data_IF_820792559519
#
_entry.id   IF_820792559519
#
_cell.length_a   1.000
_cell.length_b   1.000
_cell.length_c   1.000
_cell.angle_alpha   90.00
_cell.angle_beta   90.00
_cell.angle_gamma   90.00
#
_symmetry.space_group_name_H-M   'P 1'
#
loop_
_entity.id
_entity.type
_entity.pdbx_description
1 polymer ?
#
# COMPACT_ATOMS: atom_id res chain seq x y z
N UNK A 1 16.51 51.96 9.26
CA UNK A 1 15.84 52.72 7.90
C UNK A 1 16.70 51.73 7.35
N UNK A 2 16.10 50.17 6.73
CA UNK A 2 15.79 49.47 5.46
C UNK A 2 17.00 49.55 4.75
N UNK A 3 17.63 48.64 4.29
CA UNK A 3 17.20 47.61 4.01
C UNK A 3 18.01 46.12 3.20
N UNK A 4 18.17 45.22 4.03
CA UNK A 4 19.08 43.86 3.61
C UNK A 4 19.00 43.39 2.16
N UNK A 5 19.41 43.27 0.54
CA UNK A 5 18.72 43.23 -0.65
C UNK A 5 19.85 41.97 -1.35
N UNK A 6 19.67 41.05 -0.17
CA UNK A 6 20.27 39.68 -0.69
C UNK A 6 19.92 39.15 -1.95
N UNK A 7 20.98 38.99 -2.97
CA UNK A 7 20.86 38.17 -3.36
C UNK A 7 19.71 37.12 -4.34
N UNK A 8 19.37 37.42 -5.20
CA UNK A 8 18.02 36.31 -5.87
C UNK A 8 18.70 35.53 -6.68
N UNK A 9 19.17 34.11 -6.29
CA UNK A 9 19.39 33.15 -6.67
C UNK A 9 17.64 32.46 -6.83
N UNK A 10 18.03 31.79 -8.00
CA UNK A 10 16.43 30.73 -8.31
C UNK A 10 16.56 29.76 -7.10
N UNK A 11 15.12 29.54 -6.38
CA UNK A 11 15.33 28.54 -5.09
C UNK A 11 15.33 27.30 -6.29
N UNK A 12 16.50 26.24 -5.65
CA UNK A 12 16.36 25.03 -6.17
C UNK A 12 15.46 23.79 -6.21
N UNK A 13 15.08 23.22 -7.63
CA UNK A 13 14.24 22.17 -7.98
C UNK A 13 14.56 21.02 -6.95
N UNK A 14 13.71 20.76 -6.03
CA UNK A 14 13.31 19.88 -5.05
C UNK A 14 12.50 18.75 -5.49
N UNK A 15 13.14 17.52 -5.61
CA UNK A 15 12.87 16.09 -6.14
C UNK A 15 11.56 16.06 -6.80
N UNK A 16 11.97 15.58 -7.86
CA UNK A 16 11.34 14.49 -8.79
C UNK A 16 11.56 12.97 -8.36
N UNK A 17 10.43 12.30 -7.96
CA UNK A 17 10.74 11.04 -7.72
C UNK A 17 10.21 10.39 -9.01
N UNK A 18 10.74 10.04 -9.82
CA UNK A 18 10.82 9.55 -11.18
C UNK A 18 11.34 8.35 -11.03
N UNK A 19 10.80 7.12 -10.89
CA UNK A 19 10.73 6.06 -11.47
C UNK A 19 9.49 5.97 -12.42
N UNK A 20 10.41 7.06 -13.62
CA UNK A 20 10.11 6.84 -14.91
C UNK A 20 9.81 5.53 -15.00
N UNK A 21 8.89 4.59 -15.75
CA UNK A 21 9.11 3.41 -16.17
C UNK A 21 9.04 4.15 -17.86
N UNK A 22 10.43 4.42 -18.17
CA UNK A 22 10.77 5.28 -19.82
C UNK A 22 11.97 4.12 -19.65
N UNK A 23 11.66 2.66 -20.19
CA UNK A 23 12.82 1.97 -20.96
C UNK A 23 11.55 1.02 -22.10
N UNK A 24 10.81 0.91 -22.56
CA UNK A 24 9.68 0.24 -23.30
C UNK A 24 9.51 0.72 -24.70
N UNK A 25 10.52 1.28 -24.99
CA UNK A 25 10.79 1.79 -26.43
C UNK A 25 11.97 2.01 -26.89
N UNK A 26 12.58 0.90 -26.90
CA UNK A 26 13.77 0.44 -27.99
C UNK A 26 14.00 -1.15 -27.98
N UNK A 27 14.35 -1.55 -29.32
CA UNK A 27 14.88 -2.50 -29.81
C UNK A 27 14.45 -4.03 -29.77
N UNK A 28 13.08 -4.38 -30.78
CA UNK A 28 12.85 -5.74 -31.26
C UNK A 28 14.11 -5.92 -32.00
N UNK A 29 14.92 -6.76 -30.86
CA UNK A 29 16.37 -7.35 -31.66
C UNK A 29 17.14 -8.21 -30.48
N UNK A 30 17.27 -9.35 -30.71
CA UNK A 30 17.81 -10.19 -30.45
C UNK A 30 17.22 -11.35 -29.14
N UNK A 31 17.47 -12.53 -29.67
CA UNK A 31 16.85 -13.88 -28.60
C UNK A 31 17.32 -13.99 -27.57
N UNK A 32 16.53 -13.77 -26.00
CA UNK A 32 16.37 -14.05 -24.80
C UNK A 32 15.58 -14.48 -24.32
N UNK A 33 15.11 -15.06 -23.58
CA UNK A 33 13.46 -15.35 -23.61
C UNK A 33 13.34 -14.47 -21.94
N UNK A 34 13.24 -13.07 -22.16
CA UNK A 34 12.65 -12.00 -20.84
C UNK A 34 11.53 -12.18 -21.02
N UNK A 35 11.32 -11.98 -19.76
CA UNK A 35 9.80 -11.45 -19.37
C UNK A 35 9.21 -9.83 -20.26
N UNK A 36 8.20 -10.09 -20.68
CA UNK A 36 7.81 -8.94 -21.13
C UNK A 36 7.43 -7.55 -20.04
N UNK A 37 6.90 -6.43 -20.26
CA UNK A 37 6.93 -5.17 -19.17
C UNK A 37 5.59 -6.13 -18.22
N UNK A 38 4.50 -6.24 -18.90
CA UNK A 38 2.97 -6.49 -18.74
C UNK A 38 3.27 -7.94 -17.72
N UNK A 39 4.22 -9.08 -18.48
CA UNK A 39 4.46 -9.97 -17.54
C UNK A 39 5.42 -9.54 -15.37
N UNK A 40 6.23 -8.60 -15.97
CA UNK A 40 6.97 -7.88 -15.13
C UNK A 40 5.77 -7.75 -14.15
N UNK A 41 4.87 -6.80 -14.20
CA UNK A 41 3.69 -6.44 -13.84
C UNK A 41 3.31 -7.53 -13.30
N UNK A 42 2.60 -8.46 -13.99
CA UNK A 42 1.80 -9.29 -13.13
C UNK A 42 2.53 -10.48 -11.72
N UNK A 43 4.11 -10.74 -12.69
CA UNK A 43 4.73 -11.21 -11.30
C UNK A 43 4.89 -10.34 -9.98
N UNK A 44 5.07 -9.02 -9.97
CA UNK A 44 4.98 -8.02 -9.04
C UNK A 44 3.55 -7.81 -8.51
N UNK A 45 2.71 -7.75 -9.34
CA UNK A 45 1.29 -7.62 -8.54
C UNK A 45 1.11 -8.99 -7.63
N UNK A 46 1.40 -10.48 -8.09
CA UNK A 46 1.61 -11.60 -7.28
C UNK A 46 2.20 -11.73 -6.48
N UNK A 47 3.42 -11.32 -6.24
CA UNK A 47 4.45 -11.05 -5.28
C UNK A 47 3.96 -10.49 -4.30
N UNK A 48 2.97 -8.99 -4.26
CA UNK A 48 2.34 -8.35 -3.41
C UNK A 48 1.52 -9.11 -2.71
N UNK A 49 0.52 -9.47 -3.70
CA UNK A 49 -0.54 -10.26 -2.99
C UNK A 49 -0.25 -11.54 -2.21
N UNK A 50 0.97 -12.22 -2.10
CA UNK A 50 1.63 -13.21 -1.54
C UNK A 50 2.03 -12.53 0.21
N UNK A 51 2.15 -11.02 -0.35
CA UNK A 51 3.15 -10.66 1.08
C UNK A 51 1.61 -10.48 1.74
N UNK A 52 0.81 -9.70 1.31
CA UNK A 52 -0.24 -9.58 2.05
C UNK A 52 -0.98 -10.68 2.51
N UNK A 53 -1.05 -12.04 1.73
CA UNK A 53 -1.39 -13.37 2.59
C UNK A 53 -0.42 -13.82 3.46
N UNK A 54 0.67 -13.67 3.48
CA UNK A 54 1.92 -13.85 4.88
C UNK A 54 1.23 -12.73 5.69
N UNK A 55 0.97 -11.88 5.29
CA UNK A 55 0.72 -10.88 6.53
C UNK A 55 -0.69 -11.07 6.95
N UNK A 56 -1.80 -11.67 6.59
CA UNK A 56 -2.94 -12.03 7.64
C UNK A 56 -2.74 -13.39 8.19
N UNK A 57 -1.82 -14.07 7.68
CA UNK A 57 -1.52 -15.39 8.41
C UNK A 57 -0.65 -15.25 9.78
N UNK A 58 0.32 -14.48 9.61
CA UNK A 58 1.11 -13.97 10.70
C UNK A 58 0.01 -13.19 11.69
N UNK A 59 -0.76 -12.01 11.05
CA UNK A 59 -1.72 -11.70 12.27
C UNK A 59 -2.89 -12.20 13.16
N UNK A 60 -3.13 -13.44 12.23
CA UNK A 60 -4.16 -14.67 12.71
C UNK A 60 -3.31 -15.42 13.65
N UNK A 61 -2.11 -15.71 13.23
CA UNK A 61 -1.07 -16.72 14.77
C UNK A 61 -0.46 -15.96 15.78
N UNK A 62 -0.41 -14.49 15.50
CA UNK A 62 -0.54 -13.53 16.52
C UNK A 62 -1.24 -13.84 17.91
N UNK A 63 -3.28 -13.34 17.10
CA UNK A 63 -3.93 -12.84 17.60
C UNK A 63 -3.83 -14.85 18.53
N UNK A 64 -4.10 -15.73 17.55
CA UNK A 64 -4.40 -16.86 18.13
C UNK A 64 -3.37 -17.51 19.65
N UNK A 65 -2.32 -17.19 19.48
CA UNK A 65 -1.28 -17.09 20.34
C UNK A 65 -1.13 -16.23 21.33
N UNK A 66 -2.31 -15.50 21.68
CA UNK A 66 -2.67 -14.32 22.92
C UNK A 66 -1.23 -13.58 22.70
N UNK A 67 -0.27 -12.59 21.45
CA UNK A 67 0.35 -11.99 21.64
C UNK A 67 -0.45 -10.39 21.58
N UNK A 68 0.48 -9.49 21.62
CA UNK A 68 -0.42 -8.00 21.92
C UNK A 68 -0.89 -7.44 20.32
N UNK A 69 -1.98 -6.58 20.91
CA UNK A 69 -3.28 -6.50 19.92
C UNK A 69 -2.28 -5.27 19.19
N UNK A 70 -1.43 -4.57 19.73
CA UNK A 70 -0.15 -3.64 18.77
C UNK A 70 0.36 -5.11 17.79
N UNK A 71 0.83 -5.66 17.90
CA UNK A 71 1.59 -6.45 16.81
C UNK A 71 0.54 -7.40 16.12
N UNK A 72 -0.49 -7.04 16.12
CA UNK A 72 -1.71 -8.33 15.22
C UNK A 72 -2.45 -6.98 14.21
N UNK A 73 -2.49 -6.00 14.87
CA UNK A 73 -2.76 -4.84 14.30
C UNK A 73 -1.72 -4.14 12.95
N UNK A 74 -0.52 -4.10 13.37
CA UNK A 74 0.63 -3.77 12.56
C UNK A 74 0.33 -4.87 11.59
N UNK A 75 0.95 -6.23 11.74
CA UNK A 75 0.15 -7.20 10.55
C UNK A 75 -1.01 -7.12 9.72
N UNK A 76 -1.68 -7.00 10.18
CA UNK A 76 -3.38 -6.88 9.32
C UNK A 76 -3.25 -5.32 8.92
N UNK A 77 -2.61 -4.62 9.23
CA UNK A 77 -2.37 -3.32 8.77
C UNK A 77 -1.42 -3.32 7.30
N UNK A 78 -0.29 -4.36 7.68
CA UNK A 78 0.73 -4.27 5.98
C UNK A 78 0.34 -5.32 5.34
N UNK A 79 -0.92 -6.51 5.81
CA UNK A 79 -1.69 -6.89 4.74
C UNK A 79 -2.52 -6.24 3.42
N UNK A 80 -3.56 -5.24 3.84
CA UNK A 80 -3.88 -4.30 3.50
C UNK A 80 -3.14 -3.40 2.51
N UNK A 81 -2.30 -3.13 3.04
CA UNK A 81 -0.56 -2.32 2.61
C UNK A 81 -0.24 -2.60 1.27
N UNK A 82 0.19 -3.97 1.56
CA UNK A 82 0.57 -4.93 0.84
C UNK A 82 -0.59 -5.20 -0.46
N UNK A 83 -1.54 -5.20 -0.19
CA UNK A 83 -2.76 -5.25 -1.17
C UNK A 83 -3.09 -4.10 -2.01
N UNK A 84 -2.88 -3.60 -1.78
CA UNK A 84 -2.97 -1.86 -2.11
C UNK A 84 -1.65 -1.95 -3.38
N UNK A 85 -0.27 -2.13 -2.12
CA UNK A 85 0.63 -2.02 -3.84
C UNK A 85 0.79 -2.79 -4.23
N UNK A 86 0.04 -4.25 -4.43
CA UNK A 86 -0.45 -5.07 -5.72
C UNK A 86 -1.84 -4.16 -6.56
N UNK A 87 -2.16 -3.41 -6.54
CA UNK A 87 -3.47 -2.57 -7.54
C UNK A 87 -2.66 -1.64 -8.09
N UNK A 88 -1.76 -0.67 -7.16
CA UNK A 88 -0.78 0.38 -7.71
C UNK A 88 0.30 -0.11 -9.11
N UNK A 89 0.47 -1.22 -8.98
CA UNK A 89 1.52 -1.42 -10.18
C UNK A 89 1.16 -1.35 -11.07
N UNK A 90 -0.38 -1.28 -11.30
CA UNK A 90 -0.80 -1.17 -12.95
C UNK A 90 -1.56 -0.15 -13.07
N UNK A 91 -1.01 1.36 -11.98
CA UNK A 91 -1.22 2.99 -12.14
C UNK A 91 -0.12 3.54 -12.21
N UNK A 92 -0.28 4.70 -12.85
CA UNK A 92 0.91 5.22 -13.35
C UNK A 92 1.18 6.41 -11.87
N UNK A 93 1.14 5.78 -10.81
CA UNK A 93 1.68 6.46 -9.30
C UNK A 93 2.21 5.60 -8.93
N UNK A 94 3.16 6.43 -8.35
CA UNK A 94 4.04 6.07 -7.06
C UNK A 94 4.08 7.36 -5.64
N UNK A 95 4.44 6.77 -4.71
CA UNK A 95 4.79 7.46 -3.61
C UNK A 95 5.59 6.56 -2.37
N UNK A 96 6.25 6.98 -1.91
CA UNK A 96 7.26 6.86 -0.52
C UNK A 96 6.44 6.37 0.65
N UNK A 97 5.60 7.88 0.75
CA UNK A 97 4.87 7.97 2.08
C UNK A 97 3.53 6.74 1.92
N UNK A 98 3.79 6.49 2.70
CA UNK A 98 2.77 5.42 3.34
C UNK A 98 0.62 6.52 3.13
N UNK A 99 1.15 7.61 3.77
CA UNK A 99 0.12 8.71 3.40
C UNK A 99 -0.66 9.12 2.17
N UNK A 100 0.77 8.64 1.55
CA UNK A 100 0.42 9.50 -0.38
C UNK A 100 -0.25 7.95 -0.88
N UNK A 101 0.07 6.71 -1.13
CA UNK A 101 -0.66 5.55 -1.49
C UNK A 101 -1.72 5.37 -0.68
N UNK A 102 -2.47 5.55 0.65
CA UNK A 102 -3.51 5.75 0.91
C UNK A 102 -4.47 7.05 0.59
N UNK A 103 -3.79 8.06 0.17
CA UNK A 103 -4.73 8.99 0.21
C UNK A 103 -5.26 9.16 -1.66
N UNK A 104 -4.46 8.08 -2.80
CA UNK A 104 -4.66 7.31 -4.18
C UNK A 104 -5.20 6.86 -3.86
N UNK A 105 -5.12 5.56 -3.21
CA UNK A 105 -6.07 4.52 -2.86
C UNK A 105 -7.89 5.24 -3.06
N UNK A 106 -7.89 5.79 -1.68
CA UNK A 106 -9.44 6.18 -1.86
C UNK A 106 -9.84 7.52 -2.90
N UNK A 107 -9.03 8.46 -3.54
CA UNK A 107 -9.18 8.81 -4.65
C UNK A 107 -9.67 7.87 -5.74
N UNK A 108 -9.35 6.86 -5.75
CA UNK A 108 -8.59 6.19 -7.48
C UNK A 108 -10.00 5.10 -7.08
N UNK A 109 -9.76 4.45 -6.06
CA UNK A 109 -11.12 2.78 -6.23
C UNK A 109 -11.87 3.27 -5.12
N UNK A 110 -12.42 3.88 -3.87
CA UNK A 110 -12.80 4.55 -3.38
C UNK A 110 -13.73 5.65 -4.09
N UNK A 111 -13.63 6.63 -4.05
CA UNK A 111 -14.36 7.80 -5.07
C UNK A 111 -14.47 6.99 -6.11
N UNK A 112 -14.06 6.76 -6.72
CA UNK A 112 -13.91 6.02 -8.20
C UNK A 112 -15.26 4.77 -8.63
N UNK A 113 -15.48 4.76 -7.14
CA UNK A 113 -16.45 3.36 -7.05
C UNK A 113 -16.45 1.83 -7.20
N UNK A 114 -15.00 1.75 -7.33
CA UNK A 114 -14.61 0.32 -7.71
C UNK A 114 -14.79 -0.24 -6.95
N UNK A 115 -13.95 -0.36 -5.11
CA UNK A 115 -14.66 -0.53 -3.85
C UNK A 115 -15.73 -0.14 -3.16
N UNK A 116 -16.22 -0.50 -2.27
CA UNK A 116 -16.65 -0.14 -1.07
C UNK A 116 -16.75 1.01 -0.15
N UNK A 117 -16.89 1.84 0.01
CA UNK A 117 -16.57 3.22 1.11
C UNK A 117 -15.67 2.47 2.31
N UNK A 118 -16.23 1.38 2.89
CA UNK A 118 -15.62 0.55 4.11
C UNK A 118 -14.73 -0.03 3.73
N UNK A 119 -14.08 -0.12 2.93
CA UNK A 119 -12.32 -0.55 2.79
C UNK A 119 -11.80 0.77 2.63
N UNK A 120 -11.82 1.67 2.17
CA UNK A 120 -11.23 2.60 2.94
C UNK A 120 -10.99 3.39 3.85
N UNK A 121 -12.07 3.44 4.87
CA UNK A 121 -12.52 3.66 5.84
C UNK A 121 -11.43 2.45 7.29
N UNK A 122 -11.69 1.64 6.93
CA UNK A 122 -10.96 0.51 7.24
C UNK A 122 -9.47 0.58 7.57
N UNK A 123 -8.62 0.63 6.10
CA UNK A 123 -7.50 1.31 5.70
C UNK A 123 -6.86 2.49 6.30
N UNK A 124 -7.82 3.64 6.55
CA UNK A 124 -7.26 4.68 7.43
C UNK A 124 -7.30 4.24 8.84
N UNK A 125 -8.58 3.33 9.40
CA UNK A 125 -7.88 3.21 10.88
C UNK A 125 -7.15 2.24 11.22
N UNK A 126 -7.04 1.36 10.46
CA UNK A 126 -5.74 0.34 11.15
C UNK A 126 -4.42 1.34 11.16
N UNK A 127 -3.94 2.13 9.88
CA UNK A 127 -3.16 3.02 10.06
C UNK A 127 -2.83 3.96 10.78
N UNK A 128 -4.33 4.66 11.17
CA UNK A 128 -4.17 5.18 12.56
C UNK A 128 -3.67 4.83 13.74
N UNK A 129 -4.16 3.28 14.14
CA UNK A 129 -4.20 2.41 14.43
C UNK A 129 -2.77 1.90 15.29
N UNK A 130 -1.78 1.88 13.98
CA UNK A 130 -0.96 1.69 13.89
C UNK A 130 0.25 2.51 14.28
N UNK A 131 0.04 3.90 13.92
CA UNK A 131 0.78 4.87 13.81
C UNK A 131 0.43 5.16 15.90
N UNK A 132 -0.39 5.13 16.36
CA UNK A 132 -0.88 5.30 17.83
C UNK A 132 0.16 4.78 18.77
N UNK A 133 0.00 3.44 18.75
CA UNK A 133 0.75 2.17 19.47
C UNK A 133 2.12 2.27 18.94
N UNK A 134 2.38 2.26 17.56
CA UNK A 134 3.78 2.45 17.39
C UNK A 134 4.67 3.63 17.75
N UNK A 135 3.93 4.99 18.13
CA UNK A 135 4.65 6.15 18.45
C UNK A 135 3.85 7.52 19.13
N UNK A 136 2.65 7.15 19.93
CA UNK A 136 2.28 8.07 20.01
C UNK A 136 1.45 7.98 21.81
N UNK A 137 0.97 7.01 22.26
CA UNK A 137 0.27 6.28 22.99
C UNK A 137 0.27 5.29 24.08
N UNK A 138 0.45 5.32 25.50
CA UNK A 138 0.87 4.18 26.20
C UNK A 138 -0.24 3.68 26.62
N UNK A 139 -1.16 2.93 25.60
CA UNK A 139 -2.58 2.77 25.83
C UNK A 139 -2.37 1.62 24.85
N UNK A 140 -2.54 0.13 25.53
CA UNK A 140 -2.63 -1.20 24.30
C UNK A 140 -4.15 -0.86 24.04
N UNK A 141 -4.07 -1.38 22.99
CA UNK A 141 -5.68 -1.65 22.04
C UNK A 141 -6.12 -3.20 22.68
N UNK A 142 -7.36 -3.13 22.58
CA UNK A 142 -8.25 -4.53 23.18
C UNK A 142 -7.94 -5.29 22.26
N UNK A 143 -7.99 -6.50 22.43
CA UNK A 143 -8.21 -7.92 21.65
C UNK A 143 -9.03 -8.02 20.67
N UNK A 144 -10.28 -7.12 21.46
CA UNK A 144 -11.51 -7.29 20.85
C UNK A 144 -11.31 -6.24 19.65
N UNK A 145 -10.41 -4.85 19.77
CA UNK A 145 -10.00 -4.08 18.34
C UNK A 145 -9.27 -4.54 17.83
N UNK A 146 -8.27 -5.38 17.56
CA UNK A 146 -7.32 -5.86 16.85
C UNK A 146 -7.91 -7.05 15.76
N UNK A 147 -8.94 -8.00 16.84
CA UNK A 147 -9.75 -8.52 16.06
C UNK A 147 -10.72 -7.92 15.26
N UNK A 148 -11.20 -7.19 15.26
CA UNK A 148 -11.86 -6.17 14.02
C UNK A 148 -11.15 -5.94 12.79
N UNK A 149 -10.03 -5.03 13.45
CA UNK A 149 -8.99 -4.75 12.83
C UNK A 149 -8.59 -6.27 11.54
N UNK A 150 -8.55 -7.36 11.92
CA UNK A 150 -7.95 -8.43 11.14
C UNK A 150 -8.90 -9.19 10.54
N UNK A 151 -10.22 -9.45 10.92
CA UNK A 151 -11.66 -9.34 10.11
C UNK A 151 -11.61 -8.63 8.93
N UNK A 152 -11.36 -7.22 8.74
CA UNK A 152 -11.39 -6.37 8.10
C UNK A 152 -10.19 -6.32 7.15
N UNK A 153 -9.08 -6.77 7.83
CA UNK A 153 -8.10 -6.83 6.76
C UNK A 153 -8.31 -7.94 5.62
N UNK A 154 -8.94 -9.26 6.51
CA UNK A 154 -9.02 -10.44 5.52
C UNK A 154 -10.02 -10.05 4.39
N UNK A 155 -11.33 -9.19 4.33
CA UNK A 155 -12.09 -8.93 3.31
C UNK A 155 -11.43 -8.04 2.96
N UNK A 156 -10.75 -7.42 2.87
CA UNK A 156 -9.98 -6.24 2.42
C UNK A 156 -8.89 -6.79 1.41
N UNK A 157 -8.01 -7.54 1.91
CA UNK A 157 -7.75 -8.26 1.02
C UNK A 157 -7.90 -9.63 -0.10
N UNK A 158 -9.06 -9.92 0.81
CA UNK A 158 -10.04 -10.94 -0.52
C UNK A 158 -10.79 -9.95 -1.62
N UNK A 159 -11.27 -9.03 -1.33
CA UNK A 159 -11.73 -7.86 -2.68
C UNK A 159 -10.66 -7.51 -3.20
N UNK A 160 -9.22 -7.04 -3.15
CA UNK A 160 -8.49 -6.58 -3.60
C UNK A 160 -7.72 -7.69 -4.84
N UNK A 161 -7.96 -9.18 -4.30
CA UNK A 161 -6.97 -10.16 -4.47
C UNK A 161 -8.06 -10.67 -5.91
N UNK A 162 -9.51 -10.63 -5.46
CA UNK A 162 -10.41 -11.26 -6.39
C UNK A 162 -11.22 -9.92 -7.23
N UNK A 163 -10.47 -8.44 -7.49
CA UNK A 163 -11.02 -7.59 -7.94
C UNK A 163 -9.47 -7.97 -9.45
N UNK A 164 -8.55 -8.46 -8.71
CA UNK A 164 -6.89 -8.38 -9.60
C UNK A 164 -7.04 -9.99 -10.37
N UNK A 165 -7.87 -10.62 -10.21
CA UNK A 165 -7.71 -12.13 -10.52
C UNK A 165 -8.92 -11.99 -11.54
N UNK A 166 -9.77 -11.31 -11.12
CA UNK A 166 -10.95 -11.00 -12.77
C UNK A 166 -10.43 -10.84 -13.38
N UNK A 167 -9.40 -9.16 -13.38
CA UNK A 167 -8.87 -8.69 -14.87
C UNK A 167 -8.12 -9.59 -15.27
N UNK A 168 -7.51 -10.50 -15.09
CA UNK A 168 -6.45 -11.35 -15.56
C UNK A 168 -4.98 -10.78 -14.72
N UNK A 169 -5.11 -9.93 -13.67
CA UNK A 169 -3.76 -9.19 -13.23
C UNK A 169 -3.01 -10.03 -12.45
N UNK A 170 -3.60 -11.06 -11.61
CA UNK A 170 -2.80 -12.47 -10.91
C UNK A 170 -3.23 -13.81 -11.86
#
# INVERSE_FOLDING_TARGET
MFDLGGDLRPAGTGRRATWRIAALQANSGGGGAGLTAWEKQKELAQYRVRQAEESLDEARFLLAGGKSARSVINRAYYAMFYAVLALLVYEEFSSSKHSGVLSYFNRRFIKGGVFDKSLGLWLGKAFELRQRVDYREQVEPAQEQATQVLNQADRFVSAVTRHLGGAGRI
#
